data_IF_732644488127
#
_entry.id   IF_732644488127
#
_cell.length_a   1.000
_cell.length_b   1.000
_cell.length_c   1.000
_cell.angle_alpha   90.00
_cell.angle_beta   90.00
_cell.angle_gamma   90.00
#
_symmetry.space_group_name_H-M   'P 1'
#
loop_
_entity.id
_entity.type
_entity.pdbx_description
1 polymer ?
#
# COMPACT_ATOMS: atom_id res chain seq x y z
N UNK A 1 -13.27 -12.43 1.72
CA UNK A 1 -12.76 -11.45 1.19
C UNK A 1 -13.33 -10.01 0.40
N UNK A 2 -13.25 -9.14 1.73
CA UNK A 2 -13.73 -7.98 1.05
C UNK A 2 -13.09 -6.61 0.25
N UNK A 3 -13.43 -6.60 -0.87
CA UNK A 3 -11.94 -5.84 -1.55
C UNK A 3 -13.05 -4.90 -1.99
N UNK A 4 -12.61 -3.41 -1.47
CA UNK A 4 -12.82 -2.21 -1.77
C UNK A 4 -11.91 -1.63 -2.84
N UNK A 5 -12.68 -0.88 -3.78
CA UNK A 5 -12.12 -0.02 -4.95
C UNK A 5 -12.18 1.47 -4.42
N UNK A 6 -11.68 2.32 -3.94
CA UNK A 6 -11.43 3.63 -3.67
C UNK A 6 -10.08 4.32 -4.87
N UNK A 7 -10.86 5.39 -5.82
CA UNK A 7 -10.53 6.22 -6.36
C UNK A 7 -9.87 7.45 -5.97
N UNK A 8 -8.86 8.28 -6.28
CA UNK A 8 -8.54 9.52 -5.77
C UNK A 8 -8.89 9.71 -4.25
N UNK A 9 -8.09 8.47 -3.42
CA UNK A 9 -7.64 8.94 -2.28
C UNK A 9 -6.43 9.94 -2.00
N UNK A 10 -6.62 10.74 -1.57
CA UNK A 10 -5.46 11.60 -0.54
C UNK A 10 -4.84 10.85 0.27
N UNK A 11 -3.30 11.14 0.01
CA UNK A 11 -2.31 10.19 1.13
C UNK A 11 -3.00 10.20 2.59
N UNK A 12 -3.33 11.12 3.27
CA UNK A 12 -3.76 11.57 4.49
C UNK A 12 -5.31 10.30 4.89
N UNK A 13 -5.94 10.38 4.02
CA UNK A 13 -7.06 9.29 3.93
C UNK A 13 -6.96 7.64 3.60
N UNK A 14 -5.56 7.87 2.59
CA UNK A 14 -5.08 6.24 2.59
C UNK A 14 -4.49 5.70 3.70
N UNK A 15 -3.65 6.61 4.43
CA UNK A 15 -3.20 6.43 6.19
C UNK A 15 -3.94 6.23 6.98
N UNK A 16 -4.85 6.76 6.90
CA UNK A 16 -6.15 6.41 7.70
C UNK A 16 -6.83 4.58 7.75
N UNK A 17 -7.26 4.69 6.51
CA UNK A 17 -7.45 3.33 5.84
C UNK A 17 -6.67 2.41 5.66
N UNK A 18 -5.31 2.47 5.46
CA UNK A 18 -4.65 1.19 5.27
C UNK A 18 -4.61 0.64 6.56
N UNK A 19 -4.11 0.64 7.68
CA UNK A 19 -4.38 -0.42 8.69
C UNK A 19 -6.03 -1.07 9.07
N UNK A 20 -6.93 -0.69 8.30
CA UNK A 20 -8.15 -1.60 8.31
C UNK A 20 -7.80 -2.88 7.27
N UNK A 21 -6.57 -2.70 6.28
CA UNK A 21 -6.74 -3.44 5.54
C UNK A 21 -5.21 -4.52 5.70
N UNK A 22 -5.42 -5.52 5.02
CA UNK A 22 -4.70 -6.77 5.34
C UNK A 22 -3.37 -6.41 4.12
N UNK A 23 -4.04 -5.61 2.50
CA UNK A 23 -3.59 -5.75 1.47
C UNK A 23 -3.75 -4.69 0.76
N UNK A 24 -3.07 -3.54 0.13
CA UNK A 24 -2.94 -2.81 -0.50
C UNK A 24 -2.44 -3.20 -2.10
N UNK A 25 -3.48 -2.47 -2.85
CA UNK A 25 -2.95 -2.64 -4.65
C UNK A 25 -3.07 -1.43 -5.11
N UNK A 26 -1.51 -1.32 -5.49
CA UNK A 26 -1.41 0.32 -6.51
C UNK A 26 -1.29 0.04 -8.00
N UNK A 27 -1.88 1.01 -8.38
CA UNK A 27 -1.51 0.91 -9.76
C UNK A 27 -0.38 2.16 -9.90
N UNK A 28 0.31 2.75 -11.28
CA UNK A 28 1.18 3.37 -11.08
C UNK A 28 0.59 4.99 -10.80
N UNK A 29 -0.05 5.32 -10.33
CA UNK A 29 -0.35 6.80 -9.86
C UNK A 29 -0.21 6.79 -8.69
N UNK A 30 0.04 5.65 -7.80
CA UNK A 30 -0.15 5.88 -6.01
C UNK A 30 1.30 5.50 -5.55
N UNK A 31 1.92 6.51 -5.33
CA UNK A 31 3.31 6.16 -4.07
C UNK A 31 3.36 5.80 -3.28
N UNK A 32 3.52 4.59 -3.19
CA UNK A 32 3.81 3.78 -1.57
C UNK A 32 4.77 3.85 -1.34
N UNK A 33 5.07 5.35 0.11
CA UNK A 33 6.47 5.37 0.30
C UNK A 33 6.42 4.65 1.56
N UNK A 34 7.96 4.38 2.45
CA UNK A 34 7.53 4.41 3.79
C UNK A 34 6.24 4.72 5.03
N UNK A 35 6.26 5.93 4.72
CA UNK A 35 5.19 6.34 5.35
C UNK A 35 3.93 5.67 5.47
N UNK A 36 2.97 5.25 4.42
CA UNK A 36 2.37 4.96 4.08
C UNK A 36 1.81 3.36 4.55
N UNK A 37 3.34 2.68 4.68
CA UNK A 37 3.77 1.41 4.74
C UNK A 37 3.96 1.30 6.02
N UNK A 38 4.38 2.24 6.74
CA UNK A 38 4.77 2.17 8.37
C UNK A 38 2.85 2.70 8.93
N UNK A 39 2.08 3.58 8.52
CA UNK A 39 0.99 3.28 8.89
C UNK A 39 -0.24 1.80 8.69
N UNK A 40 0.41 1.51 7.61
CA UNK A 40 -0.14 -0.27 7.50
C UNK A 40 0.11 -0.66 8.57
N UNK A 41 -0.59 -1.04 9.48
CA UNK A 41 0.27 -1.84 10.80
C UNK A 41 -0.35 -3.54 10.45
N UNK A 42 -1.24 -3.46 9.81
CA UNK A 42 -2.01 -4.71 9.18
C UNK A 42 -1.57 -5.41 7.82
N UNK A 43 -1.08 -4.04 7.50
CA UNK A 43 -0.78 -4.84 5.75
C UNK A 43 0.40 -6.13 6.08
N UNK A 44 -0.16 -7.13 5.06
CA UNK A 44 1.04 -7.97 5.05
C UNK A 44 1.33 -7.99 3.41
N UNK A 45 0.38 -7.93 2.39
CA UNK A 45 0.61 -7.62 1.00
C UNK A 45 0.62 -6.60 0.10
N UNK A 46 1.44 -6.03 -0.24
CA UNK A 46 1.34 -5.00 -1.57
C UNK A 46 1.69 -5.71 -3.39
N UNK A 47 0.60 -5.21 -3.93
CA UNK A 47 0.91 -5.76 -4.97
C UNK A 47 0.03 -4.22 -6.09
N UNK A 48 1.39 -4.81 -7.08
CA UNK A 48 1.61 -3.51 -7.81
C UNK A 48 0.57 -3.91 -8.99
N UNK A 49 -0.65 -3.49 -9.49
CA UNK A 49 -1.19 -3.70 -10.75
C UNK A 49 -0.61 -2.77 -12.15
N UNK A 50 0.67 -3.46 -12.15
CA UNK A 50 2.06 -3.01 -13.45
C UNK A 50 3.04 -4.17 -14.04
N UNK A 51 3.97 -3.87 -14.56
CA UNK A 51 4.91 -4.45 -15.16
C UNK A 51 5.94 -4.16 -13.51
N UNK A 52 6.04 -2.99 -13.21
CA UNK A 52 7.26 -2.10 -12.72
C UNK A 52 6.60 -1.91 -11.12
N UNK A 53 7.47 -1.86 -10.51
CA UNK A 53 7.31 -1.71 -8.72
C UNK A 53 7.89 -0.20 -8.27
N UNK A 54 8.45 0.25 -9.38
CA UNK A 54 8.64 1.53 -8.93
C UNK A 54 8.68 2.45 -8.26
N UNK A 55 7.17 3.01 -7.94
CA UNK A 55 6.24 3.64 -7.13
C UNK A 55 6.16 2.89 -5.59
N UNK A 56 6.77 2.14 -5.25
CA UNK A 56 6.78 1.24 -4.14
C UNK A 56 8.12 0.98 -3.30
N UNK A 57 8.09 1.28 -2.17
CA UNK A 57 9.37 0.86 -1.14
C UNK A 57 9.18 -0.26 -0.64
N UNK A 58 10.00 -1.10 -1.79
CA UNK A 58 10.04 -2.48 -1.44
C UNK A 58 10.55 -2.80 0.17
N UNK A 59 12.14 -1.92 0.15
CA UNK A 59 13.05 -2.44 1.27
C UNK A 59 12.08 -2.02 2.49
N UNK A 60 11.38 -1.10 2.48
CA UNK A 60 10.74 -0.93 3.32
C UNK A 60 9.85 -1.88 3.83
N UNK A 61 9.00 -2.33 2.82
CA UNK A 61 8.10 -3.45 2.89
C UNK A 61 8.48 -4.44 3.41
N UNK A 62 9.76 -5.28 2.86
CA UNK A 62 10.38 -6.02 3.67
C UNK A 62 11.21 -6.24 4.63
N UNK A 63 10.84 -4.96 5.26
CA UNK A 63 11.87 -4.55 6.86
C UNK A 63 10.95 -4.86 7.93
N UNK A 64 9.20 -5.04 7.53
CA UNK A 64 8.31 -4.43 8.31
C UNK A 64 7.93 -6.09 7.72
N UNK A 65 8.25 -7.02 7.03
CA UNK A 65 7.68 -8.49 6.38
C UNK A 65 6.03 -8.27 5.84
N UNK A 66 6.33 -7.50 5.03
CA UNK A 66 5.04 -7.22 3.93
C UNK A 66 6.13 -7.88 2.46
N UNK A 67 4.77 -8.36 1.92
CA UNK A 67 5.01 -9.13 0.82
C UNK A 67 5.05 -7.95 -0.46
#
# INVERSE_FOLDING_TARGET
IQVVQKTNLTKEELLAEIPKYDGLIVSSATRVAADVINAGSNLKIIGCAGTSVDNIDADVATRKGII
#
